data_IF_309203647860
#
_entry.id   IF_309203647860
#
_cell.length_a   1.000
_cell.length_b   1.000
_cell.length_c   1.000
_cell.angle_alpha   90.00
_cell.angle_beta   90.00
_cell.angle_gamma   90.00
#
_symmetry.space_group_name_H-M   'P 1'
#
loop_
_entity.id
_entity.type
_entity.pdbx_description
1 polymer ?
#
# COMPACT_ATOMS: atom_id res chain seq x y z
N UNK A 1 6.24 -33.01 -12.66
CA UNK A 1 6.49 -33.44 -11.59
C UNK A 1 6.15 -32.18 -10.47
N UNK A 2 5.57 -32.34 -9.46
CA UNK A 2 5.08 -31.03 -8.45
C UNK A 2 6.07 -30.58 -7.55
N UNK A 3 5.29 -29.38 -7.64
CA UNK A 3 6.72 -28.48 -7.00
C UNK A 3 6.70 -28.47 -5.81
N UNK A 4 5.64 -29.21 -4.89
CA UNK A 4 5.34 -29.24 -3.79
C UNK A 4 6.58 -30.13 -3.08
N UNK A 5 7.30 -30.70 -3.38
CA UNK A 5 8.91 -31.46 -2.77
C UNK A 5 9.87 -30.58 -2.39
N UNK A 6 9.86 -29.12 -2.85
CA UNK A 6 10.86 -28.43 -2.94
C UNK A 6 11.17 -27.79 -1.40
N UNK A 7 9.64 -27.72 -0.59
CA UNK A 7 9.87 -26.68 0.46
C UNK A 7 8.96 -27.63 1.06
N UNK A 8 9.88 -28.85 2.12
CA UNK A 8 9.73 -29.16 2.95
C UNK A 8 8.64 -29.00 4.36
N UNK A 9 7.22 -29.18 3.96
CA UNK A 9 6.39 -28.61 4.72
C UNK A 9 6.38 -29.47 5.99
N UNK A 10 6.65 -30.49 5.98
CA UNK A 10 6.49 -31.54 7.07
C UNK A 10 7.44 -31.46 8.27
N UNK A 11 8.57 -30.51 8.17
CA UNK A 11 9.51 -30.00 9.36
C UNK A 11 8.89 -29.01 9.84
N UNK A 12 8.03 -27.99 9.46
CA UNK A 12 7.57 -26.94 9.86
C UNK A 12 6.70 -27.11 11.21
N UNK A 13 5.70 -28.03 11.03
CA UNK A 13 4.54 -28.71 11.65
C UNK A 13 5.45 -28.95 13.01
N UNK A 14 7.14 -29.19 13.36
CA UNK A 14 6.91 -29.47 14.81
C UNK A 14 8.12 -28.26 15.50
N UNK A 15 8.21 -27.61 14.93
CA UNK A 15 8.71 -25.79 15.74
C UNK A 15 7.60 -25.25 16.07
N UNK A 16 6.06 -25.63 16.00
CA UNK A 16 5.19 -24.98 16.42
C UNK A 16 5.05 -25.25 17.92
N UNK A 17 5.93 -25.56 18.56
CA UNK A 17 5.70 -25.75 20.09
C UNK A 17 6.62 -24.88 20.86
N UNK A 18 6.14 -24.01 20.66
CA UNK A 18 6.73 -22.50 21.74
C UNK A 18 6.63 -22.59 23.33
N UNK A 19 7.74 -23.30 23.70
CA UNK A 19 7.59 -23.47 25.57
C UNK A 19 7.68 -22.15 25.86
N UNK A 20 7.12 -21.58 26.83
CA UNK A 20 6.44 -19.98 27.37
C UNK A 20 7.84 -20.69 28.04
N UNK A 21 8.89 -19.76 28.64
CA UNK A 21 9.80 -19.91 29.54
C UNK A 21 9.38 -19.10 30.72
N UNK A 22 8.88 -19.43 31.68
CA UNK A 22 8.41 -18.31 32.92
C UNK A 22 9.77 -17.24 33.62
N UNK A 23 9.43 -16.10 33.86
CA UNK A 23 10.28 -14.99 33.67
C UNK A 23 11.17 -15.29 35.17
N UNK A 24 12.47 -16.00 34.82
CA UNK A 24 13.20 -16.44 36.58
C UNK A 24 13.98 -15.70 36.44
N UNK A 25 13.64 -14.93 38.00
CA UNK A 25 14.38 -14.08 38.75
C UNK A 25 16.19 -14.63 39.21
N UNK A 26 16.54 -13.75 38.20
CA UNK A 26 18.57 -14.10 38.89
C UNK A 26 18.82 -14.16 40.28
N UNK A 27 19.42 -15.27 40.38
CA UNK A 27 20.20 -16.25 41.86
C UNK A 27 19.13 -17.65 41.73
N UNK A 28 19.71 -18.17 41.15
CA UNK A 28 20.33 -18.83 41.43
C UNK A 28 20.86 -20.03 40.60
N UNK A 29 22.02 -20.26 40.07
CA UNK A 29 22.56 -21.42 39.14
C UNK A 29 22.34 -22.97 39.65
N UNK A 30 21.25 -23.59 38.58
CA UNK A 30 21.28 -24.64 38.64
C UNK A 30 21.18 -24.98 37.28
N UNK A 31 22.10 -25.89 36.73
CA UNK A 31 22.46 -25.85 35.11
C UNK A 31 21.63 -27.09 34.48
N UNK A 32 20.08 -26.68 34.59
CA UNK A 32 19.33 -27.78 33.61
C UNK A 32 19.35 -27.11 31.75
N UNK A 33 20.09 -27.98 31.23
CA UNK A 33 20.56 -28.60 30.10
C UNK A 33 19.04 -28.02 29.16
N UNK A 34 18.24 -27.76 28.72
CA UNK A 34 17.61 -27.13 27.25
C UNK A 34 18.39 -26.34 26.65
N UNK A 35 18.65 -25.57 26.95
CA UNK A 35 19.42 -24.47 26.02
C UNK A 35 20.34 -24.37 25.44
N UNK A 36 21.10 -25.89 25.66
CA UNK A 36 22.51 -26.18 25.13
C UNK A 36 22.21 -26.81 23.49
N UNK A 37 21.03 -26.92 23.10
CA UNK A 37 20.94 -27.52 21.88
C UNK A 37 20.76 -26.86 20.39
N UNK A 38 20.67 -25.25 20.38
CA UNK A 38 20.27 -25.14 19.37
C UNK A 38 21.40 -24.01 18.69
N UNK A 39 22.09 -24.29 17.36
CA UNK A 39 22.96 -23.74 16.81
C UNK A 39 22.52 -22.18 16.84
N UNK A 40 23.58 -21.17 16.89
CA UNK A 40 23.64 -19.64 16.89
C UNK A 40 22.88 -19.41 15.43
N UNK A 41 22.83 -20.24 14.63
CA UNK A 41 22.11 -20.13 13.39
C UNK A 41 20.91 -20.54 13.68
N UNK A 42 19.96 -21.46 14.51
CA UNK A 42 18.80 -22.10 14.37
C UNK A 42 18.21 -21.17 15.28
N UNK A 43 18.95 -20.26 16.57
CA UNK A 43 18.45 -19.16 17.18
C UNK A 43 18.09 -18.10 16.61
N UNK A 44 18.86 -17.32 15.74
CA UNK A 44 19.07 -16.57 15.00
C UNK A 44 17.52 -16.87 13.60
N UNK A 45 17.70 -17.85 12.99
CA UNK A 45 16.53 -18.05 12.21
C UNK A 45 15.11 -18.32 12.98
N UNK A 46 15.07 -18.85 14.02
CA UNK A 46 13.66 -18.67 15.12
C UNK A 46 13.46 -16.89 15.63
N UNK A 47 14.16 -17.01 16.16
CA UNK A 47 14.27 -15.16 17.36
C UNK A 47 13.86 -14.03 15.99
N UNK A 48 14.91 -14.31 15.13
CA UNK A 48 14.56 -12.76 13.85
C UNK A 48 14.54 -13.18 12.39
N UNK A 49 14.45 -14.39 11.71
CA UNK A 49 14.42 -14.68 10.44
C UNK A 49 12.89 -15.15 10.46
N UNK A 50 12.08 -15.62 11.05
CA UNK A 50 11.28 -15.92 10.92
C UNK A 50 9.73 -15.19 12.01
N UNK A 51 10.96 -14.52 12.68
CA UNK A 51 9.68 -13.06 12.89
C UNK A 51 9.51 -12.03 12.20
N UNK A 52 11.02 -11.91 11.54
CA UNK A 52 10.78 -10.75 10.43
C UNK A 52 9.62 -11.42 9.30
N UNK A 53 9.89 -12.43 8.92
CA UNK A 53 8.91 -13.39 7.84
C UNK A 53 7.20 -13.13 8.12
N UNK A 54 7.31 -13.89 9.52
CA UNK A 54 5.80 -13.77 9.89
C UNK A 54 5.11 -12.24 10.06
N UNK A 55 5.94 -11.30 10.52
CA UNK A 55 5.40 -10.00 10.50
C UNK A 55 5.12 -9.28 9.23
N UNK A 56 5.91 -9.22 8.19
CA UNK A 56 5.89 -9.35 6.82
C UNK A 56 4.90 -10.03 6.07
N UNK A 57 4.57 -11.25 6.43
CA UNK A 57 3.50 -11.68 6.00
C UNK A 57 2.01 -11.48 6.81
N UNK A 58 2.15 -10.93 8.38
CA UNK A 58 0.77 -9.93 8.65
C UNK A 58 0.86 -8.87 8.25
N UNK A 59 1.69 -8.05 8.09
CA UNK A 59 1.10 -6.91 7.16
C UNK A 59 1.06 -6.95 5.93
N UNK A 60 1.13 -7.97 4.89
CA UNK A 60 1.17 -7.97 3.77
C UNK A 60 -0.76 -8.30 3.29
N UNK A 61 -1.02 -9.32 4.11
CA UNK A 61 -2.15 -9.78 4.28
C UNK A 61 -3.34 -8.39 5.49
N UNK A 62 -2.85 -8.03 6.56
CA UNK A 62 -3.88 -6.59 6.31
C UNK A 62 -3.96 -5.70 5.57
N UNK A 63 -2.69 -5.60 4.84
CA UNK A 63 -2.92 -4.45 3.60
C UNK A 63 -3.68 -4.47 2.41
N UNK A 64 -3.47 -6.17 2.06
CA UNK A 64 -4.39 -6.72 0.90
C UNK A 64 -6.08 -6.88 1.45
N UNK A 65 -6.44 -6.91 2.58
CA UNK A 65 -7.54 -7.10 3.16
C UNK A 65 -8.57 -5.49 2.67
N UNK A 66 -7.72 -4.30 3.58
CA UNK A 66 -7.83 -2.92 3.29
C UNK A 66 -7.91 -2.30 2.08
N UNK A 67 -6.98 -3.21 1.07
CA UNK A 67 -7.40 -3.00 -0.49
C UNK A 67 -9.00 -3.33 -0.74
N UNK A 68 -9.07 -4.88 -0.67
CA UNK A 68 -10.25 -5.55 -0.84
C UNK A 68 -11.16 -4.50 -0.69
N UNK A 69 -11.55 -3.82 1.10
CA UNK A 69 -12.25 -2.69 1.20
C UNK A 69 -12.55 -1.62 0.17
N UNK A 70 -11.37 -1.00 0.06
CA UNK A 70 -11.39 0.39 -0.71
C UNK A 70 -11.89 -0.41 -2.16
N UNK A 71 -11.29 -1.44 -2.82
CA UNK A 71 -11.71 -2.17 -4.08
C UNK A 71 -13.15 -2.37 -3.97
N UNK A 72 -13.85 -2.60 -2.92
CA UNK A 72 -15.62 -2.95 -3.00
C UNK A 72 -16.37 -1.55 -3.05
N UNK A 73 -15.47 -0.45 -1.86
CA UNK A 73 -16.52 0.67 -2.18
C UNK A 73 -16.43 1.84 -3.06
N UNK A 74 -15.39 1.40 -4.03
CA UNK A 74 -14.77 2.59 -4.93
C UNK A 74 -14.48 2.26 -6.40
N UNK A 75 -14.04 0.77 -6.63
CA UNK A 75 -13.18 0.20 -7.58
C UNK A 75 -14.58 0.14 -9.02
N UNK A 76 -15.63 0.36 -8.22
CA UNK A 76 -16.99 0.60 -8.95
C UNK A 76 -16.76 2.19 -10.21
N UNK A 77 -15.71 2.96 -9.74
CA UNK A 77 -15.37 3.78 -10.53
C UNK A 77 -14.70 3.87 -11.76
N UNK A 78 -13.39 2.68 -11.84
CA UNK A 78 -13.06 2.31 -12.98
C UNK A 78 -13.53 1.85 -14.22
N UNK A 79 -15.02 1.09 -13.55
CA UNK A 79 -15.58 0.48 -14.20
C UNK A 79 -17.44 1.04 -14.53
N UNK A 80 -17.22 2.90 -14.48
CA UNK A 80 -18.33 3.26 -14.34
C UNK A 80 -18.86 3.63 -15.89
N UNK A 81 -18.35 3.40 -17.13
CA UNK A 81 -18.39 3.37 -18.51
C UNK A 81 -19.19 2.34 -18.79
N UNK A 82 -18.95 0.93 -18.44
CA UNK A 82 -19.84 -0.18 -18.75
C UNK A 82 -20.60 -0.79 -17.73
N UNK A 83 -20.87 -0.10 -16.67
CA UNK A 83 -21.89 -0.97 -15.17
C UNK A 83 -23.12 0.03 -15.69
N UNK A 84 -24.41 -1.12 -15.29
CA UNK A 84 -25.90 -0.78 -15.68
C UNK A 84 -26.24 0.04 -14.29
N UNK A 85 -27.43 0.77 -15.03
CA UNK A 85 -27.67 1.99 -14.05
C UNK A 85 -28.32 1.46 -12.69
N UNK A 86 -28.48 0.01 -12.50
CA UNK A 86 -28.74 -0.34 -11.79
C UNK A 86 -27.43 -0.89 -10.61
N UNK A 87 -26.60 -1.46 -10.84
CA UNK A 87 -25.60 -1.28 -10.23
C UNK A 87 -24.54 0.01 -10.36
N UNK A 88 -25.05 0.93 -10.61
CA UNK A 88 -24.28 2.19 -10.01
C UNK A 88 -24.85 3.15 -9.03
N UNK A 89 -26.51 2.08 -8.64
CA UNK A 89 -27.32 3.08 -7.22
C UNK A 89 -27.32 2.44 -6.58
N UNK A 90 -27.02 0.62 -6.94
CA UNK A 90 -26.10 -0.07 -5.49
C UNK A 90 -24.97 0.48 -5.08
N UNK A 91 -23.92 0.56 -6.03
CA UNK A 91 -22.38 0.86 -5.50
C UNK A 91 -23.07 2.70 -5.10
N UNK A 92 -23.73 3.25 -5.45
CA UNK A 92 -23.92 4.78 -4.55
C UNK A 92 -24.52 4.93 -3.30
N UNK A 93 -25.78 3.47 -2.93
CA UNK A 93 -25.63 3.37 -1.70
C UNK A 93 -24.72 2.52 -0.85
N UNK A 94 -23.82 2.08 -1.28
CA UNK A 94 -23.08 1.44 -0.38
C UNK A 94 -21.91 2.45 0.09
N UNK A 95 -21.53 3.27 -0.92
CA UNK A 95 -20.21 4.49 -0.64
C UNK A 95 -20.89 5.64 0.16
N UNK A 96 -22.11 5.81 0.03
CA UNK A 96 -22.78 6.82 0.53
C UNK A 96 -23.09 6.24 2.48
N UNK A 97 -23.13 4.79 2.09
CA UNK A 97 -23.18 4.21 4.21
C UNK A 97 -22.13 4.06 4.56
N UNK A 98 -21.03 4.27 4.19
CA UNK A 98 -19.46 4.16 3.63
C UNK A 98 -18.79 5.20 4.31
N UNK A 99 -19.65 6.61 4.28
CA UNK A 99 -18.65 7.86 4.22
C UNK A 99 -20.12 8.97 4.32
N UNK A 100 -21.29 8.32 5.61
CA UNK A 100 -22.02 9.94 5.62
C UNK A 100 -21.69 11.29 5.56
N UNK A 101 -20.72 11.61 5.93
CA UNK A 101 -20.18 12.66 6.50
C UNK A 101 -19.43 13.60 4.94
N UNK A 102 -18.68 12.82 4.20
CA UNK A 102 -18.54 13.13 2.93
C UNK A 102 -19.04 13.25 1.77
N UNK A 103 -20.03 12.92 1.84
CA UNK A 103 -21.11 12.07 0.53
C UNK A 103 -22.52 12.46 0.83
N UNK A 104 -22.78 13.08 0.06
CA UNK A 104 -24.65 13.12 -0.21
C UNK A 104 -25.30 12.31 -0.78
N UNK A 105 -26.75 11.69 -0.46
CA UNK A 105 -27.45 10.61 -0.89
C UNK A 105 -27.59 10.97 -2.75
N UNK A 106 -27.74 12.16 -2.92
CA UNK A 106 -27.79 12.61 -4.24
C UNK A 106 -26.65 12.30 -5.32
N UNK A 107 -25.57 12.11 -4.46
CA UNK A 107 -24.79 10.83 -5.24
C UNK A 107 -24.74 9.97 -6.54
N UNK A 108 -26.29 9.24 -6.30
CA UNK A 108 -26.98 8.27 -6.96
C UNK A 108 -27.07 8.99 -8.43
N UNK A 109 -27.63 9.84 -8.31
CA UNK A 109 -28.22 10.58 -9.53
C UNK A 109 -27.08 11.51 -10.43
N UNK A 110 -26.02 11.62 -9.78
CA UNK A 110 -25.12 12.81 -10.45
C UNK A 110 -24.45 11.45 -10.92
N UNK A 111 -23.95 10.28 -10.25
CA UNK A 111 -22.94 9.06 -11.17
C UNK A 111 -23.71 8.59 -12.45
N UNK A 112 -25.10 8.67 -12.14
CA UNK A 112 -25.87 7.80 -13.51
C UNK A 112 -25.63 8.94 -14.73
N UNK A 113 -26.02 10.61 -14.23
CA UNK A 113 -25.79 11.34 -15.30
C UNK A 113 -24.03 11.54 -16.03
N UNK A 114 -23.05 11.45 -14.98
CA UNK A 114 -21.68 11.17 -15.35
C UNK A 114 -21.35 10.26 -16.29
N UNK A 115 -21.94 9.24 -15.46
CA UNK A 115 -22.12 7.74 -16.27
C UNK A 115 -22.47 8.06 -17.54
N UNK A 116 -23.47 8.48 -18.32
CA UNK A 116 -24.05 8.73 -19.28
C UNK A 116 -23.31 9.73 -20.21
N UNK A 117 -22.57 10.76 -19.60
CA UNK A 117 -21.57 12.02 -20.18
C UNK A 117 -20.47 10.61 -20.69
N UNK A 118 -19.80 10.24 -19.94
CA UNK A 118 -18.45 9.68 -20.02
C UNK A 118 -18.84 8.69 -20.83
N UNK A 119 -19.66 8.04 -21.32
CA UNK A 119 -19.94 7.18 -22.51
C UNK A 119 -19.91 8.36 -23.98
N UNK A 120 -20.95 9.22 -23.79
CA UNK A 120 -20.68 10.15 -25.40
C UNK A 120 -19.55 10.38 -25.09
N UNK A 121 -18.90 11.17 -24.26
CA UNK A 121 -17.54 11.92 -24.48
C UNK A 121 -16.60 10.77 -25.31
N UNK A 122 -16.12 11.25 -26.69
CA UNK A 122 -14.92 10.38 -27.03
C UNK A 122 -13.37 10.71 -26.08
N UNK A 123 -13.46 11.82 -25.62
CA UNK A 123 -11.99 12.25 -25.42
C UNK A 123 -11.47 10.79 -24.36
N UNK A 124 -12.51 10.48 -23.44
CA UNK A 124 -12.68 9.70 -22.12
C UNK A 124 -12.04 8.21 -23.06
N UNK A 125 -12.42 8.27 -24.20
CA UNK A 125 -12.59 6.67 -24.72
C UNK A 125 -11.22 6.75 -25.32
N UNK A 126 -9.96 7.94 -25.89
CA UNK A 126 -8.95 8.04 -26.45
C UNK A 126 -7.83 7.32 -25.26
N UNK A 127 -7.23 6.53 -25.95
CA UNK A 127 -6.43 5.39 -25.29
C UNK A 127 -4.91 6.07 -25.17
N UNK A 128 -4.67 6.84 -24.30
CA UNK A 128 -3.52 7.25 -24.17
C UNK A 128 -3.02 6.07 -23.24
N UNK A 129 -2.36 5.13 -23.67
CA UNK A 129 -1.74 4.30 -22.71
C UNK A 129 -1.22 4.30 -21.12
N UNK A 130 -0.43 6.01 -21.09
CA UNK A 130 -0.15 6.25 -19.77
C UNK A 130 -1.31 6.88 -18.65
N UNK A 131 -2.19 6.80 -18.99
CA UNK A 131 -3.61 7.32 -17.87
C UNK A 131 -4.28 6.79 -17.50
N UNK A 132 -4.86 6.19 -16.21
CA UNK A 132 -5.85 5.28 -15.73
C UNK A 132 -6.86 6.08 -15.63
N UNK A 133 -7.86 5.47 -16.43
CA UNK A 133 -8.97 6.12 -16.48
C UNK A 133 -9.58 7.23 -15.77
N UNK A 134 -9.15 6.51 -14.25
CA UNK A 134 -9.87 7.41 -12.90
C UNK A 134 -9.64 9.26 -12.68
N UNK A 135 -7.72 8.97 -13.62
CA UNK A 135 -7.30 10.52 -13.50
C UNK A 135 -7.78 11.00 -14.92
N UNK A 136 -8.61 10.83 -15.49
CA UNK A 136 -9.01 11.15 -17.10
C UNK A 136 -10.19 11.94 -16.62
N UNK A 137 -10.89 10.68 -15.75
CA UNK A 137 -12.26 11.22 -14.92
C UNK A 137 -11.95 12.52 -14.29
N UNK A 138 -10.97 12.66 -13.20
CA UNK A 138 -10.63 13.43 -12.70
C UNK A 138 -10.46 15.00 -13.50
N UNK A 139 -9.33 14.80 -14.10
CA UNK A 139 -8.97 15.68 -15.20
C UNK A 139 -10.77 16.39 -16.10
N UNK A 140 -11.23 15.41 -16.50
CA UNK A 140 -12.48 16.06 -16.79
C UNK A 140 -13.25 16.73 -16.48
N UNK A 141 -13.48 16.50 -14.47
CA UNK A 141 -13.80 17.52 -14.01
C UNK A 141 -13.84 18.65 -13.62
N UNK A 142 -13.05 18.94 -14.52
CA UNK A 142 -12.55 20.38 -14.26
C UNK A 142 -13.84 21.89 -13.92
N UNK A 143 -14.72 21.17 -14.42
CA UNK A 143 -16.15 21.82 -14.38
C UNK A 143 -16.88 21.38 -12.75
N UNK A 144 -17.65 22.91 -11.81
CA UNK A 144 -18.20 21.95 -10.47
C UNK A 144 -19.43 21.36 -10.44
N UNK A 145 -19.66 20.70 -11.74
CA UNK A 145 -21.06 19.84 -12.29
C UNK A 145 -21.19 18.76 -11.52
N UNK A 146 -20.52 18.18 -10.98
CA UNK A 146 -20.71 16.90 -10.32
C UNK A 146 -19.59 17.00 -8.74
N UNK A 147 -20.06 17.58 -7.96
CA UNK A 147 -19.04 17.59 -6.45
C UNK A 147 -18.92 16.71 -5.80
N UNK A 148 -20.20 15.65 -5.66
CA UNK A 148 -20.09 14.33 -4.76
C UNK A 148 -18.85 13.78 -5.69
N UNK A 149 -19.09 13.46 -7.13
CA UNK A 149 -18.18 12.55 -7.66
C UNK A 149 -16.90 13.10 -7.88
N UNK A 150 -16.39 14.36 -7.44
CA UNK A 150 -15.18 14.96 -7.56
C UNK A 150 -14.25 14.86 -6.23
N UNK A 151 -15.20 14.76 -4.52
CA UNK A 151 -15.05 14.16 -3.57
C UNK A 151 -14.60 12.90 -3.69
N UNK A 152 -15.47 11.67 -4.41
CA UNK A 152 -15.07 10.36 -4.26
C UNK A 152 -14.02 10.05 -5.03
N UNK A 153 -13.68 10.39 -5.98
CA UNK A 153 -12.85 10.91 -7.11
C UNK A 153 -10.84 10.84 -6.24
N UNK A 154 -11.27 12.30 -5.04
CA UNK A 154 -10.45 13.05 -4.30
C UNK A 154 -9.91 12.05 -3.08
N UNK A 155 -10.86 11.59 -2.54
CA UNK A 155 -10.63 9.83 -2.31
C UNK A 155 -9.88 8.65 -2.27
N UNK A 156 -10.54 8.35 -3.39
CA UNK A 156 -9.92 7.33 -4.19
C UNK A 156 -8.39 7.81 -4.74
N UNK A 157 -8.21 8.75 -5.65
CA UNK A 157 -7.38 8.26 -6.33
C UNK A 157 -5.66 8.90 -4.98
N UNK A 158 -5.32 9.08 -4.06
CA UNK A 158 -4.44 9.06 -3.06
C UNK A 158 -4.16 8.04 -2.47
N UNK A 159 -5.70 6.59 -2.23
CA UNK A 159 -4.95 5.48 -2.00
C UNK A 159 -4.47 4.37 -2.81
N UNK A 160 -4.29 5.20 -4.44
CA UNK A 160 -4.02 4.67 -5.07
C UNK A 160 -2.57 4.40 -5.61
N UNK A 161 -2.10 5.80 -4.98
CA UNK A 161 -0.94 6.44 -5.44
C UNK A 161 0.15 6.58 -4.53
N UNK A 162 -0.72 6.35 -3.47
CA UNK A 162 0.28 6.27 -2.04
C UNK A 162 1.21 4.85 -2.02
N UNK A 163 1.27 3.80 -2.90
CA UNK A 163 1.62 2.64 -2.87
C UNK A 163 3.26 2.85 -3.90
N UNK A 164 3.05 4.00 -4.84
CA UNK A 164 3.98 3.77 -5.65
C UNK A 164 5.24 4.61 -5.07
N UNK A 165 4.72 6.02 -4.04
CA UNK A 165 5.38 6.80 -3.90
C UNK A 165 6.28 6.06 -2.34
N UNK A 166 5.89 4.89 -1.79
CA UNK A 166 6.80 3.89 -0.89
C UNK A 166 7.72 3.65 -1.81
N UNK A 167 7.28 2.90 -3.20
CA UNK A 167 8.38 1.88 -3.80
C UNK A 167 9.61 2.80 -4.37
N UNK A 168 8.96 4.30 -4.65
CA UNK A 168 9.90 5.32 -5.15
C UNK A 168 10.98 5.57 -3.87
N UNK A 169 10.27 5.86 -3.23
CA UNK A 169 11.11 6.24 -1.46
C UNK A 169 11.72 5.47 -1.33
N UNK A 170 11.89 4.29 -1.59
CA UNK A 170 12.74 2.78 -1.01
C UNK A 170 13.34 2.20 -1.93
N UNK A 171 13.40 2.23 -3.36
CA UNK A 171 13.99 3.02 -4.35
C UNK A 171 15.43 3.66 -4.27
N UNK A 172 15.05 4.86 -4.00
CA UNK A 172 15.95 6.31 -3.76
C UNK A 172 16.75 5.99 -2.52
N UNK A 173 16.09 5.20 -1.37
CA UNK A 173 16.94 4.63 -0.24
C UNK A 173 17.82 3.43 -0.38
N UNK A 174 17.12 2.85 -0.96
CA UNK A 174 18.32 1.68 -1.37
C UNK A 174 19.92 1.96 -2.18
N UNK A 175 19.42 3.16 -3.04
CA UNK A 175 20.82 3.87 -4.29
C UNK A 175 21.66 4.74 -2.92
N UNK A 176 20.95 5.64 -1.86
CA UNK A 176 21.93 5.93 -0.66
C UNK A 176 21.82 5.25 0.30
N UNK A 177 21.74 3.82 0.57
CA UNK A 177 22.50 3.13 1.46
C UNK A 177 22.93 2.80 1.08
N UNK A 178 23.40 1.95 -0.24
CA UNK A 178 24.22 1.04 -0.70
C UNK A 178 25.26 1.32 -2.04
N UNK A 179 24.71 2.22 -2.60
CA UNK A 179 25.65 3.21 -3.75
C UNK A 179 26.53 3.93 -3.21
N UNK A 180 25.87 5.04 -2.03
CA UNK A 180 26.71 6.41 -2.28
C UNK A 180 27.23 6.32 -0.33
N UNK A 181 26.47 5.22 0.70
CA UNK A 181 27.54 4.95 1.76
C UNK A 181 28.80 4.42 1.45
N UNK A 182 29.02 3.62 0.43
CA UNK A 182 30.53 2.88 0.24
C UNK A 182 31.37 3.86 -0.26
N UNK A 183 31.02 5.03 -0.72
CA UNK A 183 32.25 6.57 -1.40
C UNK A 183 31.91 7.44 -0.76
N UNK A 184 31.18 7.58 0.36
CA UNK A 184 30.66 9.53 0.98
C UNK A 184 30.91 8.81 2.63
N UNK A 185 31.40 10.07 3.38
CA UNK A 185 31.12 10.04 5.05
C UNK A 185 29.74 10.51 5.00
N UNK A 186 29.63 10.12 6.71
CA UNK A 186 28.42 9.98 6.97
C UNK A 186 27.73 11.07 7.15
N UNK A 187 28.03 12.35 6.98
CA UNK A 187 27.94 13.83 7.44
C UNK A 187 27.54 14.25 6.08
N UNK A 188 28.10 13.84 4.90
CA UNK A 188 27.75 14.36 3.28
C UNK A 188 26.60 13.16 2.95
N UNK A 189 26.63 12.31 3.54
CA UNK A 189 25.71 11.41 3.21
C UNK A 189 23.62 11.74 3.83
N UNK A 190 23.76 11.80 5.11
CA UNK A 190 22.77 12.74 5.70
C UNK A 190 22.72 13.95 5.08
N UNK A 191 23.29 14.99 4.63
CA UNK A 191 23.36 16.25 3.94
C UNK A 191 22.44 16.01 2.78
N UNK A 192 23.04 14.87 1.81
CA UNK A 192 22.24 14.36 0.36
C UNK A 192 21.20 14.10 0.50
N UNK A 193 20.94 13.43 1.42
CA UNK A 193 19.84 12.25 1.87
C UNK A 193 18.56 13.58 1.88
N UNK A 194 18.55 14.63 2.82
CA UNK A 194 17.75 15.42 3.26
C UNK A 194 17.39 16.38 2.47
N UNK A 195 18.46 17.05 1.09
CA UNK A 195 18.39 17.22 -0.11
C UNK A 195 18.12 16.25 -1.23
N UNK A 196 17.44 15.36 -1.13
CA UNK A 196 16.93 14.40 -2.19
C UNK A 196 15.43 14.22 -1.36
N UNK A 197 15.06 14.36 -0.47
CA UNK A 197 14.03 14.33 -0.21
C UNK A 197 13.12 15.66 0.27
N UNK A 198 13.92 16.51 0.18
CA UNK A 198 13.44 17.96 -0.30
C UNK A 198 13.83 18.35 -1.61
N UNK A 199 13.72 17.49 -2.29
CA UNK A 199 14.27 18.00 -3.72
C UNK A 199 13.26 18.92 -4.32
N UNK A 200 11.89 18.84 -3.93
CA UNK A 200 10.92 19.43 -4.38
C UNK A 200 11.23 21.28 -4.04
N UNK A 201 11.40 21.33 -2.63
CA UNK A 201 12.00 22.80 -2.50
C UNK A 201 13.35 23.40 -2.58
N UNK A 202 14.16 22.73 -3.14
CA UNK A 202 15.51 22.80 -3.77
C UNK A 202 15.26 23.42 -5.12
N UNK A 203 14.35 22.64 -5.79
CA UNK A 203 13.84 23.18 -7.24
C UNK A 203 13.74 24.87 -7.17
N UNK A 204 12.99 25.11 -6.52
CA UNK A 204 12.31 26.43 -5.85
C UNK A 204 13.09 27.32 -5.22
N UNK A 205 14.49 26.78 -4.43
CA UNK A 205 15.39 27.59 -4.67
C UNK A 205 16.57 28.12 -5.81
N UNK A 206 16.86 28.96 -6.08
CA UNK A 206 17.38 29.58 -7.30
C UNK A 206 18.95 29.49 -6.22
N UNK A 207 19.98 28.27 -6.68
CA UNK A 207 20.94 28.14 -6.05
C UNK A 207 22.62 29.30 -6.63
N UNK A 208 21.80 29.10 -7.65
CA UNK A 208 22.46 30.40 -8.67
C UNK A 208 22.83 31.56 -8.27
N UNK A 209 23.12 32.09 -7.07
CA UNK A 209 24.13 33.42 -7.32
C UNK A 209 25.50 33.76 -7.66
#
# INVERSE_FOLDING_TARGET
MSWYRLCGHDQYNLVLKRVRVPNRRYFDVDDGDEDRNMSPMDKFRQDVFQVINDQLISDLKYRLEAYKEISYNFGFLCKLPSLSNQMIKQAAGNITCSNPNDLEPTIESELIQFSSLIRSSVELQTNEKTKSIELNMYEFLHTQTFPNIEIALRIYLPLMVSNCSGEKSFSKLKRIKNELRNRIGQDRLNSLSVMSIESVVLKHLDIYR
#
